data_IF_808597571532
#
_entry.id   IF_808597571532
#
_cell.length_a   1.000
_cell.length_b   1.000
_cell.length_c   1.000
_cell.angle_alpha   90.00
_cell.angle_beta   90.00
_cell.angle_gamma   90.00
#
_symmetry.space_group_name_H-M   'P 1'
#
loop_
_entity.id
_entity.type
_entity.pdbx_description
1 polymer ?
#
# COMPACT_ATOMS: atom_id res chain seq x y z
N UNK A 1 3.49 -14.14 -8.54
CA UNK A 1 2.28 -15.06 -7.93
C UNK A 1 1.21 -15.02 -8.89
N UNK A 2 0.58 -16.49 -8.92
CA UNK A 2 -0.46 -16.94 -9.40
C UNK A 2 -2.04 -16.02 -8.93
N UNK A 3 -2.51 -15.15 -9.60
CA UNK A 3 -3.52 -14.99 -8.84
C UNK A 3 -4.75 -15.57 -8.58
N UNK A 4 -5.28 -15.76 -7.80
CA UNK A 4 -6.54 -16.67 -6.82
C UNK A 4 -7.91 -16.57 -7.71
N UNK A 5 -8.00 -17.98 -8.05
CA UNK A 5 -9.80 -17.91 -8.67
C UNK A 5 -10.76 -17.47 -7.64
N UNK A 6 -12.14 -16.48 -8.32
CA UNK A 6 -12.81 -16.62 -7.75
C UNK A 6 -13.11 -17.56 -6.39
N UNK A 7 -13.43 -18.21 -6.60
CA UNK A 7 -14.47 -19.68 -5.89
C UNK A 7 -12.97 -19.16 -4.45
N UNK A 8 -11.51 -19.57 -4.69
CA UNK A 8 -10.85 -19.64 -3.82
C UNK A 8 -10.22 -17.90 -3.04
N UNK A 9 -10.71 -17.25 -3.52
CA UNK A 9 -11.32 -15.98 -2.73
C UNK A 9 -12.24 -15.58 -1.75
N UNK A 10 -13.47 -16.46 -2.26
CA UNK A 10 -14.44 -16.69 -1.79
C UNK A 10 -14.16 -17.43 -0.70
N UNK A 11 -13.86 -18.80 -0.58
CA UNK A 11 -13.81 -19.84 0.85
C UNK A 11 -12.59 -19.06 0.95
N UNK A 12 -11.27 -17.78 1.10
CA UNK A 12 -10.54 -17.38 2.22
C UNK A 12 -11.61 -16.20 2.46
N UNK A 13 -12.34 -15.12 2.23
CA UNK A 13 -13.47 -14.61 2.60
C UNK A 13 -14.21 -14.42 3.67
N UNK A 14 -14.65 -16.19 3.57
CA UNK A 14 -16.07 -16.42 3.73
C UNK A 14 -14.96 -17.33 5.64
N UNK A 15 -14.08 -17.35 5.95
CA UNK A 15 -12.99 -17.78 6.56
C UNK A 15 -12.48 -16.76 7.41
N UNK A 16 -12.04 -15.53 6.28
CA UNK A 16 -11.87 -14.46 7.45
C UNK A 16 -13.07 -13.76 8.45
N UNK A 17 -14.39 -13.47 7.83
CA UNK A 17 -15.37 -12.95 8.36
C UNK A 17 -15.42 -14.11 9.28
N UNK A 18 -15.79 -15.26 9.65
CA UNK A 18 -15.85 -16.27 10.28
C UNK A 18 -15.12 -15.79 11.52
N UNK A 19 -13.85 -15.70 11.67
CA UNK A 19 -12.62 -15.64 12.38
C UNK A 19 -12.17 -14.32 12.86
N UNK A 20 -13.43 -13.46 12.53
CA UNK A 20 -13.14 -11.79 12.59
C UNK A 20 -11.60 -11.04 12.05
N UNK A 21 -11.12 -11.45 10.98
CA UNK A 21 -9.94 -11.16 10.94
C UNK A 21 -10.02 -10.44 9.50
N UNK A 22 -10.84 -9.66 9.06
CA UNK A 22 -10.98 -8.89 7.86
C UNK A 22 -9.65 -7.48 7.95
N UNK A 23 -9.93 -7.12 8.93
CA UNK A 23 -8.68 -6.08 9.03
C UNK A 23 -7.25 -6.46 8.78
N UNK A 24 -7.15 -7.67 9.16
CA UNK A 24 -5.71 -8.56 8.77
C UNK A 24 -5.42 -8.78 7.09
N UNK A 25 -6.49 -9.03 6.13
CA UNK A 25 -6.52 -9.10 5.02
C UNK A 25 -7.29 -7.88 4.24
N UNK A 26 -7.15 -6.55 4.64
CA UNK A 26 -7.38 -5.47 3.98
C UNK A 26 -6.74 -5.48 2.67
N UNK A 27 -5.20 -5.79 2.73
CA UNK A 27 -3.62 -5.39 2.23
C UNK A 27 -4.50 -6.76 0.67
N UNK A 28 -4.29 -7.90 1.13
CA UNK A 28 -4.26 -8.48 0.35
C UNK A 28 -5.45 -8.88 -0.92
N UNK A 29 -6.99 -8.41 0.03
CA UNK A 29 -8.15 -8.43 -0.70
C UNK A 29 -7.86 -7.52 -1.30
N UNK A 30 -7.61 -6.66 -1.65
CA UNK A 30 -7.60 -5.58 -2.60
C UNK A 30 -6.86 -5.35 -3.60
N UNK A 31 -5.78 -6.77 -3.57
CA UNK A 31 -5.00 -7.14 -4.68
C UNK A 31 -5.59 -8.31 -5.04
N UNK A 32 -6.28 -9.03 -4.48
CA UNK A 32 -6.80 -10.74 -5.07
C UNK A 32 -8.10 -10.06 -5.54
N UNK A 33 -8.78 -9.03 -5.34
CA UNK A 33 -10.07 -8.41 -5.88
C UNK A 33 -9.68 -7.39 -7.45
N UNK A 34 -8.62 -7.73 -8.01
CA UNK A 34 -8.23 -7.03 -9.28
C UNK A 34 -8.28 -8.13 -9.90
N UNK A 35 -9.33 -8.37 -10.83
CA UNK A 35 -9.56 -9.52 -11.99
C UNK A 35 -9.63 -8.88 -13.46
N UNK A 36 -8.56 -8.89 -14.47
CA UNK A 36 -8.48 -8.30 -15.63
C UNK A 36 -9.36 -9.14 -16.53
N UNK A 37 -9.96 -9.81 -16.60
CA UNK A 37 -10.82 -10.65 -17.16
C UNK A 37 -12.24 -10.12 -17.46
N UNK A 38 -13.35 -10.24 -18.81
CA UNK A 38 -14.51 -10.42 -18.88
C UNK A 38 -15.56 -11.45 -17.42
N UNK A 39 -15.62 -10.72 -16.32
CA UNK A 39 -16.48 -11.21 -15.21
C UNK A 39 -17.77 -11.41 -15.53
N UNK A 40 -17.65 -13.30 -15.68
CA UNK A 40 -19.45 -13.78 -15.66
C UNK A 40 -20.14 -13.01 -14.44
N UNK A 41 -21.19 -12.67 -14.58
CA UNK A 41 -22.20 -12.14 -13.71
C UNK A 41 -22.18 -12.83 -12.07
N UNK A 42 -21.96 -14.34 -12.09
CA UNK A 42 -21.95 -15.18 -10.84
C UNK A 42 -20.59 -14.73 -10.16
N UNK A 43 -19.27 -14.66 -10.79
CA UNK A 43 -18.30 -14.44 -10.55
C UNK A 43 -17.91 -12.70 -10.48
N UNK A 44 -18.59 -11.52 -10.61
CA UNK A 44 -18.92 -10.14 -10.11
C UNK A 44 -19.40 -10.35 -8.84
N UNK A 45 -20.80 -10.94 -8.85
CA UNK A 45 -21.40 -11.88 -7.70
C UNK A 45 -20.37 -12.00 -6.43
N UNK A 46 -19.78 -12.91 -6.66
CA UNK A 46 -18.58 -13.71 -5.48
C UNK A 46 -17.47 -12.49 -5.53
N UNK A 47 -17.17 -11.80 -6.22
CA UNK A 47 -16.60 -10.81 -5.84
C UNK A 47 -16.69 -9.51 -5.05
N UNK A 48 -18.17 -9.13 -5.34
CA UNK A 48 -19.17 -8.46 -4.77
C UNK A 48 -19.17 -8.83 -3.21
N UNK A 49 -19.46 -10.15 -2.90
CA UNK A 49 -19.86 -10.81 -1.52
C UNK A 49 -18.30 -10.71 -0.76
N UNK A 50 -17.00 -11.27 -1.28
CA UNK A 50 -15.96 -11.04 -0.81
C UNK A 50 -15.76 -10.07 -0.18
N UNK A 51 -15.91 -9.04 -1.36
CA UNK A 51 -15.02 -7.67 -0.80
C UNK A 51 -16.13 -6.83 0.42
N UNK A 52 -16.92 -7.49 0.55
CA UNK A 52 -18.05 -7.11 1.96
C UNK A 52 -17.66 -7.23 2.89
N UNK A 53 -17.62 -9.40 2.92
CA UNK A 53 -16.83 -10.04 3.95
C UNK A 53 -15.35 -9.18 4.46
N UNK A 54 -14.25 -9.13 3.34
CA UNK A 54 -13.25 -8.58 3.88
C UNK A 54 -13.23 -6.69 4.16
N UNK A 55 -14.54 -5.91 4.06
CA UNK A 55 -15.10 -4.66 4.96
C UNK A 55 -13.97 -4.22 3.59
N UNK A 56 -13.96 -3.88 2.72
CA UNK A 56 -13.48 -3.35 1.19
C UNK A 56 -14.79 -2.68 0.53
N UNK A 57 -14.86 -1.37 1.18
CA UNK A 57 -15.82 -0.66 0.59
C UNK A 57 -15.82 -0.02 -1.02
N UNK A 58 -14.82 0.31 -1.34
CA UNK A 58 -14.34 0.42 -2.38
C UNK A 58 -14.69 -0.40 -3.61
N UNK A 59 -13.89 -1.28 -2.89
CA UNK A 59 -13.85 -2.73 -3.86
C UNK A 59 -15.47 -2.89 -4.29
N UNK A 60 -16.49 -2.99 -2.99
CA UNK A 60 -17.59 -3.18 -2.91
C UNK A 60 -18.42 -2.77 -3.58
N UNK A 61 -18.19 -1.37 -4.12
CA UNK A 61 -19.10 -0.06 -4.47
C UNK A 61 -18.32 -0.70 -5.94
N UNK A 62 -16.95 -0.87 -6.31
CA UNK A 62 -16.79 -1.33 -7.47
C UNK A 62 -17.80 -2.30 -8.40
N UNK A 63 -18.00 -3.53 -7.48
CA UNK A 63 -18.63 -4.57 -8.23
C UNK A 63 -19.72 -4.56 -8.09
N UNK A 64 -20.65 -3.98 -7.32
CA UNK A 64 -21.86 -3.62 -6.92
C UNK A 64 -22.19 -2.85 -8.05
N UNK A 65 -21.23 -1.94 -8.62
CA UNK A 65 -22.03 -1.15 -10.03
C UNK A 65 -21.71 -2.07 -10.87
N UNK A 66 -20.59 -2.93 -11.59
CA UNK A 66 -20.80 -3.70 -12.52
C UNK A 66 -21.89 -4.36 -12.29
N UNK A 67 -22.53 -5.08 -11.51
CA UNK A 67 -24.39 -5.81 -11.39
C UNK A 67 -25.08 -4.96 -11.77
N UNK A 68 -25.34 -3.54 -11.24
CA UNK A 68 -26.00 -2.72 -11.68
C UNK A 68 -26.03 -2.33 -12.94
N UNK A 69 -25.19 -2.44 -14.12
CA UNK A 69 -25.26 -2.05 -15.48
C UNK A 69 -25.36 -3.36 -15.99
N UNK A 70 -25.46 -4.92 -15.30
CA UNK A 70 -25.93 -5.88 -16.06
C UNK A 70 -27.51 -6.08 -15.86
N UNK A 71 -28.32 -5.22 -16.39
CA UNK A 71 -29.98 -5.08 -16.67
C UNK A 71 -30.89 -6.74 -16.95
N UNK A 72 -30.09 -7.01 -17.69
CA UNK A 72 -30.48 -8.89 -17.95
C UNK A 72 -31.00 -9.72 -17.21
N UNK A 73 -29.99 -9.88 -15.75
CA UNK A 73 -29.94 -10.89 -15.08
C UNK A 73 -30.49 -10.75 -14.13
N UNK A 74 -31.61 -11.61 -13.60
CA UNK A 74 -31.59 -11.59 -12.12
C UNK A 74 -30.87 -12.38 -11.23
N UNK A 75 -30.73 -11.75 -9.77
CA UNK A 75 -29.76 -12.42 -9.27
C UNK A 75 -30.04 -12.97 -8.32
N UNK A 76 -31.09 -13.16 -7.69
CA UNK A 76 -31.68 -13.88 -6.89
C UNK A 76 -30.92 -15.75 -6.73
N UNK A 77 -31.02 -16.07 -7.77
CA UNK A 77 -30.30 -17.42 -8.05
C UNK A 77 -28.80 -17.41 -7.12
N UNK A 78 -28.05 -16.15 -6.84
CA UNK A 78 -26.91 -15.92 -6.45
C UNK A 78 -26.49 -15.95 -4.96
N UNK A 79 -28.19 -15.41 -4.67
CA UNK A 79 -28.20 -15.35 -3.46
C UNK A 79 -28.01 -16.29 -2.13
N UNK A 80 -28.92 -17.20 -3.01
CA UNK A 80 -29.05 -18.74 -2.57
C UNK A 80 -27.52 -19.30 -2.27
N UNK A 81 -26.66 -18.65 -2.99
CA UNK A 81 -25.28 -19.47 -2.61
C UNK A 81 -24.42 -18.69 -1.78
N UNK A 82 -25.23 -17.95 -1.16
CA UNK A 82 -24.11 -17.29 -0.01
C UNK A 82 -24.51 -18.11 1.23
N UNK A 83 -23.60 -18.36 1.89
CA UNK A 83 -23.91 -18.74 3.89
C UNK A 83 -25.17 -18.27 4.63
N UNK A 84 -25.11 -16.80 4.23
CA UNK A 84 -26.22 -16.01 4.94
C UNK A 84 -27.02 -15.74 3.65
N UNK A 85 -28.02 -16.63 3.45
CA UNK A 85 -28.68 -15.91 2.03
C UNK A 85 -30.01 -14.94 2.71
N UNK A 86 -30.24 -14.46 3.96
CA UNK A 86 -30.85 -13.37 4.33
C UNK A 86 -30.17 -12.55 3.65
N UNK A 87 -28.64 -12.15 4.14
CA UNK A 87 -27.84 -10.99 3.61
C UNK A 87 -27.29 -11.32 2.02
N UNK A 88 -27.79 -12.52 1.24
CA UNK A 88 -28.06 -12.11 -0.12
C UNK A 88 -28.91 -11.80 -0.60
N UNK A 89 -29.98 -11.83 -0.04
CA UNK A 89 -31.80 -11.49 -0.76
C UNK A 89 -31.18 -9.71 -0.36
N UNK A 90 -30.74 -9.35 0.67
CA UNK A 90 -30.46 -7.88 1.29
C UNK A 90 -29.80 -6.98 -0.10
N UNK A 91 -28.52 -7.86 -0.78
CA UNK A 91 -27.44 -7.46 -1.79
C UNK A 91 -28.53 -7.61 -2.92
N UNK A 92 -29.62 -8.67 -2.98
CA UNK A 92 -30.30 -8.62 -4.53
C UNK A 92 -31.27 -7.26 -4.59
N UNK A 93 -31.73 -6.88 -3.26
CA UNK A 93 -32.87 -5.85 -3.08
C UNK A 93 -32.17 -4.66 -3.54
N UNK A 94 -31.01 -4.49 -2.45
CA UNK A 94 -30.08 -3.37 -3.03
C UNK A 94 -29.75 -2.99 -4.22
N UNK A 95 -29.29 -3.99 -4.74
CA UNK A 95 -29.01 -3.45 -6.28
C UNK A 95 -29.95 -3.27 -7.00
N UNK A 96 -31.25 -3.76 -7.27
CA UNK A 96 -32.29 -3.94 -7.87
C UNK A 96 -33.31 -2.27 -7.61
N UNK A 97 -32.82 -1.69 -6.23
CA UNK A 97 -33.13 -0.66 -6.21
C UNK A 97 -31.94 0.58 -6.32
N UNK A 98 -30.94 -0.02 -6.63
CA UNK A 98 -29.76 0.88 -7.12
C UNK A 98 -29.84 1.12 -8.68
N UNK A 99 -30.44 -0.08 -9.41
CA UNK A 99 -31.00 -0.15 -10.66
C UNK A 99 -31.86 0.92 -10.91
N UNK A 100 -33.20 1.01 -10.37
CA UNK A 100 -34.22 1.90 -10.21
C UNK A 100 -33.88 3.76 -9.83
N UNK A 101 -32.70 3.81 -8.93
CA UNK A 101 -32.24 4.95 -8.68
C UNK A 101 -31.15 5.38 -8.89
N UNK A 102 -30.52 6.28 -9.84
CA UNK A 102 -29.07 6.95 -9.96
C UNK A 102 -28.62 7.50 -9.28
N UNK A 103 -26.93 7.04 -9.02
CA UNK A 103 -25.64 6.85 -8.27
C UNK A 103 -25.33 7.66 -7.11
N UNK A 104 -25.63 7.33 -5.48
CA UNK A 104 -24.73 7.93 -4.88
C UNK A 104 -23.19 8.42 -4.67
N UNK A 105 -22.38 9.41 -4.11
CA UNK A 105 -21.99 9.97 -3.73
C UNK A 105 -20.79 9.08 -2.81
N UNK A 106 -19.71 8.83 -2.81
CA UNK A 106 -18.93 8.23 -1.64
C UNK A 106 -18.24 8.85 -0.64
N UNK A 107 -18.70 8.96 0.86
CA UNK A 107 -18.16 10.33 2.01
C UNK A 107 -16.77 9.51 2.02
N UNK A 108 -16.17 10.58 3.15
CA UNK A 108 -14.45 10.42 3.21
C UNK A 108 -14.47 10.72 4.88
N UNK A 109 -14.07 9.37 4.89
CA UNK A 109 -13.48 9.01 6.69
C UNK A 109 -12.97 10.31 7.46
N UNK A 110 -12.70 11.30 8.41
CA UNK A 110 -11.93 11.68 8.70
C UNK A 110 -10.91 10.99 10.38
N UNK A 111 -9.55 11.37 9.98
CA UNK A 111 -8.60 11.03 11.05
C UNK A 111 -8.37 11.64 11.95
N UNK A 112 -8.52 11.31 13.53
CA UNK A 112 -8.24 11.64 14.67
C UNK A 112 -6.81 11.78 15.22
N UNK A 113 -6.27 12.53 16.30
CA UNK A 113 -5.21 12.67 16.46
C UNK A 113 -4.65 12.05 18.06
N UNK A 114 -2.99 12.08 17.91
CA UNK A 114 -2.87 10.49 18.62
C UNK A 114 -2.53 11.15 20.39
N UNK A 115 -2.79 9.67 20.95
CA UNK A 115 -2.03 9.30 22.00
C UNK A 115 -1.61 8.13 21.47
N UNK A 116 -0.52 7.12 22.37
CA UNK A 116 0.41 6.14 22.17
C UNK A 116 -0.28 4.86 21.20
N UNK A 117 0.56 5.22 19.73
CA UNK A 117 0.57 4.57 18.55
C UNK A 117 0.50 2.90 18.53
N UNK A 118 -0.14 2.29 19.56
CA UNK A 118 -0.38 0.93 19.42
C UNK A 118 -0.37 -0.16 18.04
N UNK A 119 0.55 -0.37 17.72
CA UNK A 119 0.57 -1.23 16.80
C UNK A 119 0.06 -2.97 17.07
N UNK A 120 0.54 -3.07 18.26
CA UNK A 120 0.47 -4.67 18.81
C UNK A 120 -0.23 -4.07 20.60
N UNK A 121 -1.25 -4.30 19.99
CA UNK A 121 -1.87 -4.32 22.05
C UNK A 121 -0.77 -5.44 23.31
N UNK A 122 -0.42 -4.64 24.25
CA UNK A 122 0.06 -4.98 25.05
C UNK A 122 1.77 -5.82 24.60
N UNK A 123 2.18 -4.84 23.77
CA UNK A 123 3.98 -5.45 23.33
C UNK A 123 4.96 -5.28 24.14
N UNK A 124 5.62 -6.11 24.03
CA UNK A 124 6.75 -5.82 24.97
C UNK A 124 7.94 -5.05 24.62
N UNK A 125 7.91 -3.95 23.72
CA UNK A 125 8.36 -2.51 23.65
C UNK A 125 7.91 -1.49 22.90
N UNK A 126 8.74 -0.60 23.78
CA UNK A 126 8.10 0.89 22.97
C UNK A 126 9.35 1.54 22.25
N UNK A 127 8.88 1.74 21.33
CA UNK A 127 9.85 2.72 20.01
C UNK A 127 9.71 4.24 20.85
N UNK A 128 10.56 4.97 20.72
CA UNK A 128 10.80 6.17 21.25
C UNK A 128 11.48 6.66 20.14
N UNK A 129 10.69 7.54 18.88
CA UNK A 129 11.20 7.73 18.05
C UNK A 129 11.02 9.60 17.17
N UNK A 130 12.25 9.85 16.93
CA UNK A 130 12.70 11.21 16.02
C UNK A 130 12.36 11.99 17.24
N UNK A 131 12.87 13.32 16.72
CA UNK A 131 13.25 14.62 17.74
C UNK A 131 12.19 14.80 18.84
N UNK A 132 10.56 14.37 18.05
CA UNK A 132 9.54 14.30 19.26
C UNK A 132 9.13 13.36 19.78
N UNK A 133 10.31 12.44 20.27
CA UNK A 133 9.97 11.45 20.95
C UNK A 133 8.80 10.69 21.19
N UNK A 134 8.08 10.44 19.80
CA UNK A 134 6.58 9.76 19.42
C UNK A 134 6.89 8.13 20.09
N UNK A 135 5.98 7.75 20.69
CA UNK A 135 5.59 6.36 21.46
C UNK A 135 5.24 5.41 20.48
N UNK A 136 5.88 4.57 20.36
CA UNK A 136 4.94 3.35 19.21
C UNK A 136 5.53 2.12 19.84
N UNK A 137 3.81 1.75 20.23
CA UNK A 137 3.84 0.26 21.01
C UNK A 137 4.20 -1.01 19.81
N UNK A 138 4.55 -1.74 20.31
CA UNK A 138 5.11 -3.32 19.09
C UNK A 138 5.66 -4.41 20.16
N UNK A 139 5.74 -5.49 19.31
CA UNK A 139 6.70 -6.46 20.15
C UNK A 139 7.53 -6.92 19.27
N UNK A 140 8.93 -7.11 20.56
CA UNK A 140 9.95 -7.36 19.79
C UNK A 140 10.12 -8.90 18.68
N UNK A 141 9.42 -9.65 19.60
CA UNK A 141 9.12 -10.77 17.63
C UNK A 141 8.54 -10.63 16.37
N UNK A 142 7.94 -10.03 16.39
CA UNK A 142 7.41 -8.57 15.08
C UNK A 142 9.17 -8.16 14.58
N UNK A 143 9.36 -7.43 15.38
CA UNK A 143 10.92 -6.50 15.02
C UNK A 143 11.91 -7.68 14.74
N UNK A 144 12.16 -8.38 15.51
CA UNK A 144 13.25 -9.41 15.24
C UNK A 144 12.75 -10.16 14.34
N UNK A 145 11.96 -10.77 13.69
CA UNK A 145 11.19 -11.33 12.21
C UNK A 145 11.26 -10.96 11.57
N UNK A 146 10.97 -9.97 10.90
CA UNK A 146 10.83 -9.04 9.95
C UNK A 146 12.01 -8.15 9.38
N UNK A 147 12.97 -7.85 10.71
CA UNK A 147 13.98 -6.89 10.22
C UNK A 147 15.43 -7.42 11.06
N UNK A 148 16.71 -7.91 10.02
CA UNK A 148 17.61 -8.26 10.20
C UNK A 148 18.76 -7.54 11.32
N UNK A 149 18.41 -5.73 11.24
CA UNK A 149 19.33 -5.28 12.04
C UNK A 149 18.37 -4.88 13.64
N UNK A 150 16.78 -4.99 13.53
CA UNK A 150 16.47 -5.42 15.02
C UNK A 150 16.73 -6.69 15.45
N UNK A 151 17.06 -7.57 14.68
CA UNK A 151 17.11 -8.61 15.08
C UNK A 151 18.41 -8.92 16.02
N UNK A 152 19.43 -8.30 15.47
CA UNK A 152 20.86 -8.06 15.80
C UNK A 152 20.60 -7.22 16.91
N UNK A 153 19.99 -6.02 16.91
CA UNK A 153 19.58 -5.02 18.21
C UNK A 153 19.35 -5.18 19.13
N UNK A 154 18.49 -5.78 19.29
CA UNK A 154 17.94 -6.79 20.61
C UNK A 154 18.05 -8.17 20.68
N UNK A 155 19.35 -8.35 20.49
CA UNK A 155 20.01 -9.58 20.33
C UNK A 155 20.83 -9.40 21.76
N UNK A 156 21.30 -10.51 22.09
CA UNK A 156 22.44 -10.44 23.64
C UNK A 156 23.63 -9.32 23.96
N UNK A 157 23.96 -8.89 22.89
CA UNK A 157 25.30 -8.34 22.57
C UNK A 157 24.99 -6.95 22.35
N UNK A 158 23.87 -6.19 22.54
CA UNK A 158 23.12 -4.62 22.90
C UNK A 158 22.69 -4.36 24.29
N UNK A 159 22.65 -3.19 24.25
CA UNK A 159 22.14 -2.26 25.92
C UNK A 159 20.71 -2.65 25.35
N UNK A 160 20.32 -2.52 24.45
CA UNK A 160 18.44 -2.75 23.90
C UNK A 160 18.35 -4.19 24.09
N UNK A 161 18.74 -4.86 23.62
CA UNK A 161 18.28 -6.50 24.04
C UNK A 161 18.93 -6.97 25.66
N UNK A 162 19.64 -6.51 26.02
CA UNK A 162 20.19 -6.66 27.51
C UNK A 162 18.69 -5.93 28.55
N UNK A 163 18.41 -4.70 28.30
CA UNK A 163 17.41 -4.13 28.42
C UNK A 163 15.85 -4.58 28.85
N UNK A 164 15.98 -5.38 27.44
CA UNK A 164 14.61 -6.10 27.30
C UNK A 164 14.23 -7.58 27.83
N UNK A 165 15.66 -7.98 27.97
CA UNK A 165 15.48 -9.54 28.83
C UNK A 165 15.02 -8.81 30.48
N UNK A 166 15.69 -8.13 31.51
CA UNK A 166 16.09 -7.66 32.50
C UNK A 166 14.42 -7.09 33.07
N UNK A 167 13.67 -6.12 32.25
CA UNK A 167 12.48 -5.53 32.45
C UNK A 167 11.31 -6.38 32.28
N UNK A 168 10.71 -6.22 33.65
CA UNK A 168 8.91 -6.94 34.10
C UNK A 168 8.31 -6.25 32.78
N UNK A 169 8.52 -4.84 32.30
CA UNK A 169 7.65 -4.68 31.38
C UNK A 169 8.08 -4.31 29.95
N UNK A 170 7.29 -3.32 29.34
CA UNK A 170 7.60 -3.15 27.78
C UNK A 170 8.62 -2.03 28.19
N UNK A 171 10.21 -2.63 27.24
CA UNK A 171 11.08 -1.87 27.27
C UNK A 171 11.09 -0.92 26.08
N UNK A 172 11.77 0.55 26.68
CA UNK A 172 12.11 1.70 26.03
C UNK A 172 13.28 1.37 24.98
N UNK A 173 13.11 2.01 23.52
CA UNK A 173 14.37 1.85 22.46
C UNK A 173 13.99 3.51 21.66
N UNK A 174 15.35 3.99 21.45
CA UNK A 174 15.32 5.10 21.46
C UNK A 174 15.39 5.53 20.24
N UNK A 175 14.84 5.76 18.99
CA UNK A 175 15.36 5.92 17.74
C UNK A 175 15.62 7.42 17.14
N UNK A 176 16.34 8.21 17.62
CA UNK A 176 16.26 9.54 17.27
C UNK A 176 16.18 10.43 16.10
N UNK A 177 16.66 9.11 15.06
CA UNK A 177 17.27 9.87 13.93
C UNK A 177 16.04 9.26 12.92
N UNK A 178 15.48 8.13 13.45
CA UNK A 178 14.13 8.28 12.47
C UNK A 178 12.68 8.82 12.50
N UNK A 179 11.96 8.60 11.41
CA UNK A 179 10.61 9.12 11.03
C UNK A 179 9.80 8.18 12.11
N UNK A 180 9.00 8.52 12.49
CA UNK A 180 8.13 8.47 13.54
C UNK A 180 7.06 7.75 12.40
N UNK A 181 6.32 8.39 11.55
CA UNK A 181 5.55 8.29 10.95
C UNK A 181 5.57 7.14 10.14
N UNK A 182 6.74 6.90 9.65
CA UNK A 182 7.21 5.72 8.13
C UNK A 182 7.12 4.79 9.36
N UNK A 183 7.87 4.46 10.21
CA UNK A 183 8.04 3.37 11.13
C UNK A 183 6.92 2.61 11.33
N UNK A 184 5.54 4.00 12.01
CA UNK A 184 4.77 3.23 12.36
C UNK A 184 3.86 2.82 11.42
N UNK A 185 3.59 3.23 10.28
CA UNK A 185 3.28 2.78 8.60
C UNK A 185 4.05 1.83 8.33
N UNK A 186 4.87 1.43 8.36
CA UNK A 186 5.71 0.32 7.80
C UNK A 186 5.80 -1.19 8.89
N UNK A 187 5.49 -0.58 10.04
CA UNK A 187 5.16 -1.63 10.96
C UNK A 187 3.77 -2.05 11.31
N UNK A 188 2.54 -0.96 11.13
CA UNK A 188 1.01 -1.65 10.71
C UNK A 188 1.16 -2.10 9.59
N UNK A 189 1.61 -1.91 8.62
CA UNK A 189 1.41 -2.51 7.02
C UNK A 189 2.10 -4.33 7.40
N UNK A 190 3.42 -4.39 8.25
CA UNK A 190 3.57 -5.72 8.44
C UNK A 190 2.88 -6.46 9.18
N UNK A 191 2.39 -5.74 10.33
CA UNK A 191 1.35 -6.53 11.53
C UNK A 191 0.03 -6.63 10.69
N UNK A 192 -0.41 -5.89 9.62
CA UNK A 192 -1.59 -5.98 8.88
C UNK A 192 -2.66 -5.83 9.42
N UNK A 193 -2.65 -4.91 10.46
CA UNK A 193 -4.05 -4.39 11.55
C UNK A 193 -5.01 -3.18 10.86
N UNK A 194 -4.03 -2.54 9.94
CA UNK A 194 -4.75 -1.02 10.17
C UNK A 194 -5.12 -0.66 8.49
N UNK A 195 -6.40 -0.43 8.49
CA UNK A 195 -6.93 -0.54 6.88
C UNK A 195 -6.39 1.02 6.37
N UNK A 196 -6.04 2.19 6.97
CA UNK A 196 -5.13 3.51 6.27
C UNK A 196 -3.91 2.96 6.19
N UNK A 197 -3.68 2.32 5.84
CA UNK A 197 -2.10 2.07 5.47
C UNK A 197 -2.14 1.52 3.88
N UNK A 198 -4.13 1.26 3.72
CA UNK A 198 -3.90 0.91 2.44
C UNK A 198 -3.91 2.06 1.11
N UNK A 199 -4.21 3.49 1.94
CA UNK A 199 -4.23 4.51 1.11
C UNK A 199 -3.11 5.82 2.12
N UNK A 200 -1.97 4.94 1.53
CA UNK A 200 -0.71 5.84 1.74
C UNK A 200 -0.24 7.19 0.41
N UNK A 201 -0.24 8.51 1.01
CA UNK A 201 -0.04 8.73 0.00
C UNK A 201 1.41 9.16 -0.49
N UNK A 202 1.83 9.33 -1.81
CA UNK A 202 3.25 9.45 -1.92
C UNK A 202 4.36 9.87 -1.37
N UNK A 203 4.62 10.49 -0.69
CA UNK A 203 5.51 11.30 0.53
C UNK A 203 5.38 9.77 1.67
N UNK A 204 4.69 9.90 2.11
CA UNK A 204 4.60 8.51 3.09
C UNK A 204 5.04 6.67 2.68
N UNK A 205 4.79 6.40 1.08
CA UNK A 205 5.28 5.29 0.56
C UNK A 205 6.96 5.56 0.30
N UNK A 206 7.42 6.83 -0.06
CA UNK A 206 8.56 7.03 -0.07
C UNK A 206 9.25 7.14 1.25
N UNK A 207 8.91 7.97 2.28
CA UNK A 207 9.22 7.68 3.73
C UNK A 207 9.84 6.14 4.09
N UNK A 208 8.80 5.20 3.91
CA UNK A 208 8.76 4.00 4.38
C UNK A 208 9.86 3.07 3.29
N UNK A 209 10.01 3.45 2.38
CA UNK A 209 10.64 2.91 1.22
C UNK A 209 12.39 3.43 1.52
N UNK A 210 12.61 4.26 2.25
CA UNK A 210 13.81 4.64 2.97
C UNK A 210 14.21 4.30 3.87
N UNK A 211 12.77 3.95 4.89
CA UNK A 211 13.26 2.93 6.13
C UNK A 211 13.28 1.54 5.57
N UNK A 212 12.79 1.19 5.03
CA UNK A 212 13.07 -0.22 4.52
C UNK A 212 14.30 -0.47 4.00
N UNK A 213 14.93 0.17 3.26
CA UNK A 213 16.25 0.15 3.11
C UNK A 213 17.43 0.31 4.23
N UNK A 214 17.06 0.87 5.46
CA UNK A 214 17.63 1.10 6.16
C UNK A 214 17.60 -0.38 7.32
N UNK A 215 16.32 -0.30 7.61
CA UNK A 215 15.99 -1.52 8.61
C UNK A 215 16.07 -3.22 7.86
N UNK A 216 16.10 -3.30 6.74
CA UNK A 216 16.04 -4.47 5.62
C UNK A 216 14.50 -5.19 5.83
N UNK A 217 13.18 -4.30 5.59
CA UNK A 217 12.16 -4.46 5.14
C UNK A 217 11.50 -4.81 3.93
N UNK A 218 12.38 -4.96 2.68
CA UNK A 218 12.35 -4.86 1.44
C UNK A 218 11.37 -6.33 1.06
N UNK A 219 12.09 -6.97 1.25
CA UNK A 219 11.26 -8.34 0.71
C UNK A 219 9.85 -8.68 1.95
N UNK A 220 10.02 -8.12 3.12
CA UNK A 220 8.89 -8.20 4.17
C UNK A 220 7.59 -7.30 3.43
N UNK A 221 7.72 -6.49 2.83
CA UNK A 221 6.84 -5.29 2.28
C UNK A 221 6.64 -5.83 0.79
N UNK A 222 7.01 -6.38 0.29
CA UNK A 222 7.12 -6.94 -1.35
C UNK A 222 5.37 -7.01 -1.67
N UNK A 223 4.68 -7.80 -0.67
CA UNK A 223 2.96 -8.28 -0.97
C UNK A 223 2.50 -6.31 -0.61
N UNK A 224 3.18 -5.42 -0.03
CA UNK A 224 2.95 -4.10 0.38
C UNK A 224 3.14 -3.37 -0.91
N UNK A 225 3.99 -3.84 -1.49
CA UNK A 225 4.06 -2.71 -2.61
C UNK A 225 3.14 -3.13 -3.93
N UNK A 226 2.62 -4.36 -4.32
CA UNK A 226 1.78 -4.28 -4.97
C UNK A 226 0.95 -3.58 -4.93
N UNK A 227 0.06 -3.19 -3.93
CA UNK A 227 -0.90 -2.35 -3.59
C UNK A 227 -0.35 -1.14 -3.62
N UNK A 228 0.09 -0.69 -3.62
CA UNK A 228 0.70 1.16 -3.32
C UNK A 228 0.79 1.35 -4.77
N UNK A 229 1.54 0.60 -5.77
CA UNK A 229 1.46 0.68 -6.99
C UNK A 229 0.76 0.31 -7.83
N UNK A 230 -0.01 -0.82 -7.47
CA UNK A 230 -0.97 -0.99 -8.51
C UNK A 230 -2.26 0.55 -8.97
N UNK A 231 -1.90 1.51 -9.20
CA UNK A 231 -2.71 2.44 -9.68
C UNK A 231 -2.38 2.77 -11.37
N UNK A 232 -3.33 1.70 -11.84
CA UNK A 232 -3.17 1.53 -13.48
C UNK A 232 -3.75 2.62 -14.11
N UNK A 233 -4.55 3.65 -13.30
CA UNK A 233 -5.45 4.35 -14.13
C UNK A 233 -5.15 6.12 -14.25
N UNK A 234 -4.05 5.99 -13.55
CA UNK A 234 -3.49 7.69 -12.71
C UNK A 234 -2.43 7.90 -13.68
N UNK A 235 -2.15 9.02 -14.84
CA UNK A 235 -1.26 9.36 -15.71
C UNK A 235 -0.35 10.00 -14.23
N UNK A 236 -0.22 10.50 -13.07
CA UNK A 236 0.49 10.91 -12.37
C UNK A 236 -0.18 10.91 -10.90
N UNK A 237 1.05 11.02 -9.76
CA UNK A 237 0.35 10.93 -8.06
C UNK A 237 0.45 12.24 -8.09
N UNK A 238 0.06 13.20 -8.87
CA UNK A 238 -0.27 15.09 -8.69
C UNK A 238 0.74 16.19 -9.14
N UNK A 239 2.07 15.77 -8.89
CA UNK A 239 2.67 16.21 -9.64
C UNK A 239 4.23 15.95 -9.70
N UNK A 240 5.56 16.26 -10.55
CA UNK A 240 6.77 15.72 -10.99
C UNK A 240 7.26 15.45 -9.95
N UNK A 241 7.58 16.22 -8.43
CA UNK A 241 8.05 15.70 -7.44
C UNK A 241 7.91 14.28 -6.73
N UNK A 242 6.40 14.37 -7.05
CA UNK A 242 5.44 13.26 -6.20
C UNK A 242 5.47 11.92 -7.44
N UNK A 243 5.43 11.88 -8.76
CA UNK A 243 6.17 10.96 -9.70
C UNK A 243 7.42 10.50 -9.27
N UNK A 244 8.20 11.38 -9.01
CA UNK A 244 9.92 11.78 -8.99
C UNK A 244 10.46 10.53 -7.35
N UNK A 245 9.60 10.85 -6.40
CA UNK A 245 9.42 10.12 -5.18
C UNK A 245 8.77 8.48 -5.43
N UNK A 246 7.49 8.62 -6.32
CA UNK A 246 7.47 7.64 -6.57
C UNK A 246 8.10 6.39 -7.26
N UNK A 247 8.93 6.55 -8.26
CA UNK A 247 9.98 6.32 -8.90
C UNK A 247 11.04 5.62 -7.95
N UNK A 248 11.35 6.75 -7.14
CA UNK A 248 12.61 6.49 -6.30
C UNK A 248 12.20 5.36 -5.38
N UNK A 249 11.07 5.24 -4.55
CA UNK A 249 10.73 4.31 -3.99
C UNK A 249 10.18 3.09 -4.72
N UNK A 250 10.01 2.44 -5.62
CA UNK A 250 9.74 1.40 -6.16
C UNK A 250 10.73 0.91 -6.66
N UNK A 251 11.79 1.76 -6.78
CA UNK A 251 13.56 1.14 -7.02
C UNK A 251 13.94 0.55 -5.48
N UNK A 252 14.25 1.76 -4.15
CA UNK A 252 14.76 1.15 -3.26
C UNK A 252 13.55 -0.24 -2.82
N UNK A 253 12.31 -0.32 -3.18
CA UNK A 253 11.27 -1.20 -2.67
C UNK A 253 11.45 -2.57 -3.58
N UNK A 254 11.99 -2.40 -4.58
CA UNK A 254 12.60 -3.08 -5.72
C UNK A 254 11.07 -4.02 -7.05
N UNK A 255 10.13 -2.79 -6.98
CA UNK A 255 8.62 -2.89 -7.41
C UNK A 255 8.78 -2.81 -9.08
N UNK A 256 8.91 -3.59 -9.46
CA UNK A 256 8.46 -3.94 -10.54
C UNK A 256 7.24 -3.13 -11.66
N UNK A 257 6.72 -3.64 -11.04
CA UNK A 257 5.38 -3.07 -11.51
C UNK A 257 5.41 -1.44 -11.09
N UNK A 258 5.68 -0.70 -10.06
CA UNK A 258 5.96 0.61 -9.64
C UNK A 258 6.61 1.02 -10.43
N UNK A 259 8.40 0.75 -10.73
CA UNK A 259 8.90 1.22 -11.77
C UNK A 259 8.69 1.22 -12.99
N UNK A 260 7.60 0.99 -13.31
CA UNK A 260 6.99 0.62 -14.80
C UNK A 260 6.19 1.87 -15.16
N UNK A 261 5.08 1.76 -13.91
CA UNK A 261 4.01 2.63 -13.78
C UNK A 261 4.48 4.38 -14.00
N UNK A 262 5.68 4.42 -12.81
CA UNK A 262 5.85 5.66 -12.57
C UNK A 262 6.84 6.17 -13.38
N UNK A 263 7.84 5.35 -14.28
CA UNK A 263 8.67 5.68 -15.52
C UNK A 263 7.58 5.83 -16.17
N UNK A 264 6.81 5.63 -16.76
CA UNK A 264 6.04 5.39 -17.57
C UNK A 264 5.25 7.40 -17.53
N UNK A 265 4.48 7.55 -16.17
CA UNK A 265 4.31 8.74 -15.77
C UNK A 265 5.26 9.76 -15.73
N UNK A 266 6.15 9.67 -15.62
CA UNK A 266 7.28 10.72 -15.97
C UNK A 266 7.96 10.97 -16.99
N UNK A 267 7.52 9.77 -17.84
CA UNK A 267 7.69 10.19 -19.35
C UNK A 267 6.73 10.87 -20.00
N UNK A 268 5.58 10.17 -20.10
CA UNK A 268 4.43 10.79 -20.51
C UNK A 268 3.81 12.48 -19.92
N UNK A 269 4.65 12.78 -18.79
CA UNK A 269 4.73 13.78 -18.13
C UNK A 269 5.75 15.35 -18.97
N UNK A 270 5.90 14.98 -20.63
CA UNK A 270 6.70 15.37 -21.19
C UNK A 270 7.04 16.98 -21.34
N UNK A 271 7.67 17.51 -20.89
CA UNK A 271 8.14 19.35 -20.73
C UNK A 271 8.48 19.67 -19.83
N UNK A 272 8.90 19.15 -18.62
CA UNK A 272 9.86 19.44 -17.22
C UNK A 272 11.22 18.74 -17.72
N UNK A 273 12.18 19.13 -17.68
CA UNK A 273 13.41 18.65 -17.02
C UNK A 273 13.44 17.75 -15.82
N UNK A 274 13.83 16.65 -15.38
CA UNK A 274 14.04 15.60 -14.23
C UNK A 274 15.51 16.16 -13.86
N UNK A 275 16.31 17.01 -14.43
CA UNK A 275 17.47 16.97 -13.86
C UNK A 275 17.56 17.79 -12.51
N UNK A 276 17.16 18.83 -12.24
CA UNK A 276 16.73 19.24 -11.35
C UNK A 276 16.43 17.86 -10.08
N UNK A 277 15.37 17.54 -10.08
CA UNK A 277 15.03 16.06 -9.23
C UNK A 277 16.03 15.42 -9.22
N UNK A 278 17.01 14.57 -10.13
CA UNK A 278 17.82 14.00 -10.05
C UNK A 278 19.07 14.70 -8.92
N UNK A 279 19.36 15.79 -9.13
CA UNK A 279 20.47 16.40 -8.21
C UNK A 279 20.22 17.16 -7.18
N UNK A 280 18.60 16.83 -6.79
CA UNK A 280 18.17 16.68 -5.54
C UNK A 280 17.98 15.85 -4.30
N UNK A 281 18.67 14.27 -5.11
CA UNK A 281 18.30 13.21 -4.88
C UNK A 281 19.81 13.11 -3.52
N UNK A 282 19.47 12.48 -2.39
CA UNK A 282 20.36 12.36 -1.68
C UNK A 282 21.57 11.39 -2.05
N UNK A 283 21.40 10.44 -2.93
CA UNK A 283 22.46 9.86 -3.74
C UNK A 283 21.98 10.70 -5.09
N UNK A 284 22.79 11.80 -5.27
CA UNK A 284 23.56 12.33 -6.67
C UNK A 284 23.45 11.17 -7.98
N UNK A 285 24.46 10.87 -7.40
CA UNK A 285 24.65 9.63 -8.94
C UNK A 285 23.20 8.55 -9.32
N UNK A 286 22.70 8.42 -8.38
CA UNK A 286 21.59 7.53 -8.23
C UNK A 286 20.12 8.14 -9.40
N UNK A 287 20.18 9.55 -8.61
CA UNK A 287 19.50 10.32 -8.92
C UNK A 287 19.55 10.31 -10.63
N UNK A 288 20.77 10.86 -11.18
CA UNK A 288 21.25 10.87 -12.51
C UNK A 288 21.36 9.84 -13.36
N UNK A 289 21.54 8.80 -12.67
CA UNK A 289 21.01 7.04 -13.55
C UNK A 289 19.46 7.11 -13.89
N UNK A 290 18.71 7.45 -12.99
CA UNK A 290 17.63 6.99 -12.53
C UNK A 290 16.52 7.91 -13.92
N UNK A 291 17.64 9.46 -14.26
CA UNK A 291 16.90 10.31 -14.64
C UNK A 291 17.26 9.95 -16.08
N UNK A 292 18.93 9.48 -16.40
CA UNK A 292 18.83 9.14 -17.84
C UNK A 292 18.27 7.77 -18.48
N UNK A 293 17.92 7.02 -17.70
CA UNK A 293 16.69 5.77 -17.83
C UNK A 293 15.87 6.06 -18.37
N UNK A 294 15.04 7.05 -17.40
CA UNK A 294 13.69 7.53 -17.61
C UNK A 294 13.45 8.43 -19.51
N UNK A 295 14.54 8.70 -19.68
CA UNK A 295 15.06 9.37 -21.05
C UNK A 295 15.23 8.51 -21.82
N UNK A 296 16.49 7.34 -21.92
CA UNK A 296 16.06 6.57 -22.68
C UNK A 296 14.78 5.55 -23.14
N UNK A 297 13.99 5.45 -22.34
CA UNK A 297 13.00 4.72 -22.34
C UNK A 297 12.06 5.38 -23.32
N UNK A 298 12.04 6.87 -22.89
CA UNK A 298 10.96 7.79 -24.20
C UNK A 298 11.39 7.36 -25.63
N UNK A 299 10.14 7.02 -26.52
CA UNK A 299 10.60 6.49 -28.03
C UNK A 299 10.80 7.33 -28.93
N UNK A 300 10.76 9.29 -28.65
CA UNK A 300 10.69 9.63 -29.92
C UNK A 300 11.04 10.98 -29.57
N UNK A 301 12.17 11.19 -28.76
CA UNK A 301 12.67 12.78 -28.59
C UNK A 301 13.74 13.21 -29.42
N UNK A 302 13.33 13.57 -30.41
CA UNK A 302 14.57 14.08 -31.47
C UNK A 302 15.39 15.28 -30.31
N UNK A 303 16.16 15.10 -29.97
CA UNK A 303 17.17 15.97 -29.85
C UNK A 303 17.69 16.95 -30.98
N UNK A 304 16.68 17.95 -29.92
CA UNK A 304 16.69 19.66 -30.57
C UNK A 304 16.28 20.35 -29.31
N UNK A 305 17.26 21.21 -28.93
CA UNK A 305 16.86 22.62 -27.93
C UNK A 305 17.29 22.17 -26.50
N UNK A 306 17.65 21.74 -26.37
CA UNK A 306 18.30 22.20 -25.19
C UNK A 306 20.21 21.95 -25.22
N UNK A 307 20.49 23.41 -25.30
CA UNK A 307 22.35 23.71 -25.06
C UNK A 307 22.44 23.67 -23.87
N UNK A 308 23.47 22.59 -23.53
CA UNK A 308 24.20 22.94 -22.42
C UNK A 308 24.53 24.22 -21.94
N UNK A 309 24.83 24.83 -20.78
CA UNK A 309 25.16 26.09 -20.26
C UNK A 309 26.81 25.67 -20.76
N UNK A 310 27.13 26.91 -21.70
CA UNK A 310 28.72 27.01 -21.98
C UNK A 310 28.96 26.94 -20.70
N UNK A 311 30.11 25.65 -20.22
CA UNK A 311 31.26 26.00 -19.52
C UNK A 311 31.86 27.32 -20.32
N UNK A 312 32.68 28.48 -19.63
CA UNK A 312 33.23 29.76 -19.93
C UNK A 312 34.47 29.35 -19.52
N UNK A 313 35.53 29.08 -20.72
CA UNK A 313 37.03 28.69 -20.07
C UNK A 313 37.43 29.76 -19.27
N UNK A 314 38.16 29.62 -18.63
CA UNK A 314 39.36 30.54 -17.76
C UNK A 314 39.35 32.26 -18.15
#
# INVERSE_FOLDING_TARGET
>A
MRFLKVHQIQDVAVLVDKYQMADRFTFAGGYWLRQGQTLTTGSIWGLMTAAYLLKLPRTLYYYSNLLVAKKEVTLTKYAFQMPDRMLGLKFCLAIEELRNRGKPEPSKEEDEVPYVREIIPGGDVILVVGPKKVKIQVSSHLLRTTSPVFNVMLGPNFKEGTALRENEGPTEIVLPEDNAKALYNAYSTLYGANPRVNNLGPEEIYDIAVLAQKYDLIDRLALACEAWFAHTEANTYGSTEKDWKMLLASYWLRSELGFKNTSIMLIEAHGKSLYKHGMETPDQVLGLRLCLLVLQLAPDCKYGDVKPPCLSPQ
#
